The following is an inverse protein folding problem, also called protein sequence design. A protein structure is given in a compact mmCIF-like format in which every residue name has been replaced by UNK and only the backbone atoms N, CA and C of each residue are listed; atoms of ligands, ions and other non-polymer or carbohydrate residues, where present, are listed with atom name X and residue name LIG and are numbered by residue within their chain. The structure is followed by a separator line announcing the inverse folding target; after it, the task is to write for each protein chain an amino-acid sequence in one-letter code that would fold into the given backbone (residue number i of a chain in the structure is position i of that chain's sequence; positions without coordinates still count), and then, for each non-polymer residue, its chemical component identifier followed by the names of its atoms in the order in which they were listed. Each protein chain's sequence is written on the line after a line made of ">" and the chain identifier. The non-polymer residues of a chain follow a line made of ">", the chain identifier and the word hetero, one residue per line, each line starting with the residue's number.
data_IF_110462004368
#
_entry.id   IF_110462004368
#
_cell.length_a   1.000
_cell.length_b   1.000
_cell.length_c   1.000
_cell.angle_alpha   90.00
_cell.angle_beta   90.00
_cell.angle_gamma   90.00
#
_symmetry.space_group_name_H-M   'P 1'
#
loop_
_entity.id
_entity.type
_entity.pdbx_description
1 polymer ?
#
# COMPACT_ATOMS: atom_id res chain seq x y z
N UNK A 1 22.09 -15.06 14.67
CA UNK A 1 21.45 -14.01 13.37
C UNK A 1 20.40 -13.29 14.22
N UNK A 2 20.12 -12.11 13.29
CA UNK A 2 19.37 -10.79 13.83
C UNK A 2 17.68 -10.92 12.79
N UNK A 3 16.88 -10.75 13.39
CA UNK A 3 15.32 -10.13 12.27
C UNK A 3 15.24 -8.55 12.50
N UNK A 4 15.28 -7.80 11.85
CA UNK A 4 14.89 -6.48 11.51
C UNK A 4 13.26 -6.49 11.25
N UNK A 5 12.47 -5.67 11.75
CA UNK A 5 11.29 -5.88 11.03
C UNK A 5 10.72 -4.23 11.15
N UNK A 6 10.08 -3.91 9.75
CA UNK A 6 10.50 -2.48 9.70
C UNK A 6 8.87 -2.32 9.04
N UNK A 7 8.30 -0.97 9.51
CA UNK A 7 6.83 -0.58 8.53
C UNK A 7 7.62 -0.12 7.19
N UNK A 8 6.19 -0.23 6.21
CA UNK A 8 6.78 0.29 4.81
C UNK A 8 6.31 1.97 4.79
N UNK A 9 4.92 2.05 5.02
CA UNK A 9 4.66 3.45 4.49
C UNK A 9 5.20 4.52 5.73
N UNK A 10 5.96 5.55 4.95
CA UNK A 10 6.47 6.64 5.38
C UNK A 10 8.05 5.94 6.03
N UNK A 11 8.38 4.63 5.12
CA UNK A 11 9.59 4.38 6.12
C UNK A 11 10.38 3.92 4.62
N UNK A 12 9.79 3.31 3.97
CA UNK A 12 10.21 2.77 2.69
C UNK A 12 9.55 3.53 1.34
N UNK A 13 7.95 3.47 1.54
CA UNK A 13 7.54 4.58 0.56
C UNK A 13 6.29 5.36 1.25
N UNK A 14 6.09 6.08 0.35
CA UNK A 14 5.03 7.24 0.75
C UNK A 14 3.95 6.12 0.99
N UNK A 15 2.70 7.09 2.03
CA UNK A 15 1.61 6.74 2.86
C UNK A 15 0.54 6.42 1.07
N UNK A 16 0.40 5.13 1.03
CA UNK A 16 -0.04 4.31 -0.25
C UNK A 16 -1.47 5.21 -0.55
N UNK A 17 -2.19 5.69 0.32
CA UNK A 17 -3.63 6.46 0.08
C UNK A 17 -3.49 7.66 -0.42
N UNK A 18 -2.73 8.46 0.53
CA UNK A 18 -1.82 9.84 -0.43
C UNK A 18 -0.97 9.88 -1.41
N UNK A 19 -0.73 9.26 -1.84
CA UNK A 19 0.07 9.00 -2.80
C UNK A 19 -0.72 8.78 -4.07
N UNK A 20 -1.34 7.62 -4.16
CA UNK A 20 -2.38 7.11 -5.10
C UNK A 20 -3.23 8.46 -5.08
N UNK A 21 -4.01 8.73 -4.18
CA UNK A 21 -5.08 10.27 -4.33
C UNK A 21 -4.49 11.36 -5.30
N UNK A 22 -3.44 11.62 -5.10
CA UNK A 22 -2.74 12.43 -5.62
C UNK A 22 -2.12 11.97 -7.58
N UNK A 23 -1.81 10.83 -7.71
CA UNK A 23 -1.83 10.21 -8.81
C UNK A 23 -2.76 10.09 -9.73
N UNK A 24 -4.27 9.92 -9.03
CA UNK A 24 -4.95 9.55 -9.71
C UNK A 24 -5.75 10.69 -9.59
N UNK A 25 -5.55 11.89 -9.07
CA UNK A 25 -6.70 13.46 -9.11
C UNK A 25 -7.93 12.99 -8.49
N UNK A 26 -7.87 12.49 -7.24
CA UNK A 26 -8.86 11.72 -6.64
C UNK A 26 -8.82 12.81 -5.30
N UNK A 27 -8.62 13.72 -4.77
CA UNK A 27 -8.21 14.44 -3.31
C UNK A 27 -8.89 14.07 -2.37
N UNK A 28 -10.29 13.31 -2.42
CA UNK A 28 -11.09 12.45 -1.42
C UNK A 28 -10.31 11.55 -0.89
N UNK A 29 -9.53 11.08 -1.08
CA UNK A 29 -8.87 9.48 -0.99
C UNK A 29 -7.59 9.81 -0.49
N UNK A 30 -7.14 11.35 -0.23
CA UNK A 30 -6.05 12.10 1.09
C UNK A 30 -6.82 11.19 2.81
N UNK A 31 -7.90 11.52 3.12
CA UNK A 31 -8.73 11.13 4.21
C UNK A 31 -7.70 9.72 4.77
N UNK A 32 -7.79 10.09 5.90
CA UNK A 32 -6.85 9.25 6.64
C UNK A 32 -7.33 8.76 8.47
N UNK A 33 -6.55 8.01 8.96
CA UNK A 33 -7.55 7.51 10.33
C UNK A 33 -6.78 8.97 11.43
N UNK A 34 -6.21 10.00 10.72
CA UNK A 34 -6.37 11.20 11.40
C UNK A 34 -7.51 11.89 11.77
N UNK A 35 -8.47 11.46 10.24
CA UNK A 35 -9.47 12.60 10.00
C UNK A 35 -10.94 11.56 10.33
N UNK A 36 -10.86 10.71 10.14
CA UNK A 36 -11.81 9.66 10.93
C UNK A 36 -11.29 7.79 11.41
N UNK A 37 -11.51 7.82 12.46
CA UNK A 37 -10.68 7.12 13.07
C UNK A 37 -11.20 5.52 13.36
N UNK A 38 -12.78 5.54 13.10
CA UNK A 38 -13.25 4.22 12.44
C UNK A 38 -12.38 3.99 11.34
N UNK A 39 -11.80 2.58 11.17
CA UNK A 39 -10.90 2.35 10.48
C UNK A 39 -12.26 1.67 9.16
N UNK A 40 -13.42 1.15 9.89
CA UNK A 40 -14.47 0.16 9.08
C UNK A 40 -15.26 1.51 8.02
N UNK A 41 -15.56 2.40 8.38
CA UNK A 41 -15.81 3.68 7.94
C UNK A 41 -14.85 4.27 7.07
N UNK A 42 -13.70 4.38 7.67
CA UNK A 42 -13.30 4.92 6.05
C UNK A 42 -12.74 4.45 5.29
N UNK A 43 -12.60 2.29 5.36
CA UNK A 43 -12.38 1.69 4.12
C UNK A 43 -13.67 1.47 3.20
N UNK A 44 -14.80 1.59 3.72
CA UNK A 44 -15.90 2.13 3.23
C UNK A 44 -16.25 3.10 2.44
N UNK A 45 -15.54 4.35 3.24
CA UNK A 45 -15.58 5.46 2.31
C UNK A 45 -14.92 5.46 1.24
N UNK A 46 -13.69 4.78 1.34
CA UNK A 46 -12.38 5.10 -0.01
C UNK A 46 -13.15 3.93 -1.00
N UNK A 47 -13.63 2.65 -0.42
CA UNK A 47 -14.09 1.64 -1.70
C UNK A 47 -15.00 2.08 -2.41
N UNK A 48 -16.20 3.59 -1.56
CA UNK A 48 -17.70 3.71 -2.59
C UNK A 48 -16.52 5.12 -3.54
N UNK A 49 -15.67 5.81 -3.42
CA UNK A 49 -14.97 6.52 -4.17
C UNK A 49 -14.73 5.68 -5.44
N UNK A 50 -13.95 4.39 -4.74
CA UNK A 50 -13.17 3.87 -5.78
C UNK A 50 -14.52 3.43 -7.15
N UNK A 51 -15.06 2.98 -6.38
CA UNK A 51 -16.32 2.12 -7.32
C UNK A 51 -17.10 3.38 -7.71
N UNK A 52 -17.28 4.40 -7.36
CA UNK A 52 -17.39 5.90 -8.08
C UNK A 52 -16.80 6.31 -9.36
N UNK A 53 -15.69 5.99 -9.07
CA UNK A 53 -14.72 6.62 -10.43
C UNK A 53 -14.26 5.16 -11.48
N UNK A 54 -15.16 4.18 -10.61
CA UNK A 54 -15.05 2.74 -11.92
C UNK A 54 -13.58 2.53 -11.46
N UNK A 55 -12.91 2.26 -10.75
CA UNK A 55 -11.86 2.08 -10.30
C UNK A 55 -11.54 0.48 -9.93
N UNK A 56 -11.15 -0.17 -10.49
CA UNK A 56 -11.37 -2.14 -10.27
C UNK A 56 -9.40 -2.31 -9.57
N UNK A 57 -8.84 -3.39 -9.44
CA UNK A 57 -7.70 -3.88 -8.70
C UNK A 57 -6.97 -3.19 -10.40
N UNK A 58 -7.29 -3.66 -11.27
CA UNK A 58 -5.88 -3.17 -12.40
C UNK A 58 -5.69 -1.67 -12.55
N UNK A 59 -6.58 -1.08 -12.23
CA UNK A 59 -6.41 0.78 -12.67
C UNK A 59 -5.80 1.16 -11.30
N UNK A 60 -6.18 0.56 -10.29
CA UNK A 60 -5.35 0.74 -8.87
C UNK A 60 -4.12 0.38 -8.91
N UNK A 61 -3.83 -0.96 -9.33
CA UNK A 61 -2.20 -1.15 -9.64
C UNK A 61 -1.64 -0.51 -10.31
N UNK A 62 -2.32 -0.10 -11.40
CA UNK A 62 -1.10 0.68 -12.61
C UNK A 62 -1.10 2.06 -11.97
N UNK A 63 -1.76 2.81 -11.31
CA UNK A 63 -1.97 3.60 -10.48
C UNK A 63 -0.56 3.37 -8.85
N UNK A 64 -0.52 3.09 -8.94
CA UNK A 64 0.25 2.44 -7.96
C UNK A 64 1.64 2.13 -7.83
N UNK A 65 1.72 1.50 -9.74
CA UNK A 65 3.28 1.56 -9.97
C UNK A 65 3.67 2.78 -10.70
N UNK A 66 3.06 3.71 -10.67
CA UNK A 66 3.73 4.77 -10.90
C UNK A 66 4.35 5.60 -9.03
N UNK A 67 4.04 4.95 -8.35
CA UNK A 67 4.95 5.72 -6.98
C UNK A 67 5.52 5.03 -6.83
N UNK A 68 7.26 5.54 -6.58
CA UNK A 68 8.14 5.75 -5.98
C UNK A 68 8.87 5.43 -5.00
N UNK A 69 9.92 4.48 -4.33
CA UNK A 69 10.07 4.33 -3.06
C UNK A 69 10.73 5.43 -2.70
N UNK A 70 10.61 6.23 -1.33
CA UNK A 70 11.60 7.28 -1.18
C UNK A 70 12.80 7.27 -0.70
N UNK A 71 13.06 8.48 -1.27
CA UNK A 71 14.57 8.95 -1.60
C UNK A 71 15.51 7.89 -0.29
N UNK A 72 16.44 7.11 -1.72
CA UNK A 72 17.40 6.24 -0.12
C UNK A 72 16.51 5.29 0.25
N UNK A 73 15.64 4.50 0.02
CA UNK A 73 14.82 3.70 0.80
C UNK A 73 15.50 2.42 0.25
N UNK A 74 15.83 2.38 -0.84
CA UNK A 74 16.10 0.89 -1.60
C UNK A 74 17.81 0.96 -1.34
N UNK A 75 18.32 1.37 -1.31
CA UNK A 75 20.05 1.59 -0.78
C UNK A 75 19.66 1.33 0.92
N UNK A 76 19.28 1.90 1.42
CA UNK A 76 18.76 1.09 3.06
C UNK A 76 18.86 0.00 2.79
N UNK A 77 17.78 -0.32 2.49
CA UNK A 77 17.37 -1.71 2.44
C UNK A 77 18.08 -2.81 2.06
N UNK A 78 18.70 -2.24 0.53
CA UNK A 78 20.22 -3.52 0.34
C UNK A 78 21.18 -3.93 1.00
N UNK A 79 21.22 -2.41 2.06
CA UNK A 79 22.25 -2.70 2.75
C UNK A 79 22.09 -3.51 4.24
N UNK A 80 20.64 -2.78 4.76
CA UNK A 80 20.18 -3.80 6.02
C UNK A 80 19.92 -5.57 5.79
N UNK A 81 19.84 -5.83 4.50
CA UNK A 81 19.71 -7.30 4.09
C UNK A 81 21.27 -7.62 4.30
N UNK A 82 21.95 -6.91 3.69
CA UNK A 82 23.36 -7.77 4.24
C UNK A 82 23.82 -7.91 5.65
N UNK A 83 22.71 -7.25 6.53
CA UNK A 83 23.62 -7.56 7.96
C UNK A 83 22.52 -8.39 8.59
N UNK A 84 21.13 -8.22 8.43
CA UNK A 84 19.72 -9.26 8.68
C UNK A 84 19.17 -9.46 7.76
N UNK A 85 18.41 -10.63 8.26
CA UNK A 85 16.66 -11.06 8.27
C UNK A 85 15.99 -9.12 8.07
N UNK A 86 15.37 -9.40 7.10
CA UNK A 86 14.48 -8.16 7.28
C UNK A 86 12.91 -8.85 6.42
N UNK A 87 11.94 -8.15 7.13
CA UNK A 87 10.16 -8.22 7.35
C UNK A 87 9.91 -7.15 7.44
N UNK A 88 8.76 -7.56 6.50
CA UNK A 88 8.46 -6.02 6.19
C UNK A 88 6.99 -6.04 7.63
N UNK A 89 5.80 -5.58 8.10
CA UNK A 89 5.00 -5.63 8.93
C UNK A 89 4.27 -4.27 8.33
N UNK A 90 2.94 -4.20 7.75
CA UNK A 90 2.39 -3.05 7.23
C UNK A 90 1.00 -3.29 7.18
N UNK A 91 0.37 -2.31 7.41
CA UNK A 91 -1.29 -2.67 7.39
C UNK A 91 -1.79 -2.14 5.66
N UNK A 92 -1.07 -2.44 5.47
CA UNK A 92 -1.53 -1.80 3.85
C UNK A 92 -2.10 -3.67 3.19
N UNK A 93 -2.50 -3.57 1.85
CA UNK A 93 -3.08 -4.76 1.26
C UNK A 93 -2.14 -5.09 0.53
N UNK A 94 -1.89 -7.10 0.41
CA UNK A 94 -0.86 -7.44 -0.47
C UNK A 94 -1.32 -6.71 -1.83
N UNK A 95 -2.31 -6.60 -2.06
CA UNK A 95 -2.64 -6.26 -4.03
C UNK A 95 -2.51 -4.80 -4.11
N UNK A 96 -1.98 -3.80 -2.99
CA UNK A 96 -1.50 -2.81 -3.34
C UNK A 96 0.00 -2.92 -3.19
N UNK A 97 0.90 -3.44 -2.08
CA UNK A 97 1.92 -3.39 -2.02
C UNK A 97 2.56 -3.94 -3.37
N UNK A 98 2.12 -5.26 -3.95
CA UNK A 98 2.85 -5.75 -4.97
C UNK A 98 3.61 -4.74 -5.75
N UNK A 99 2.88 -3.84 -6.81
CA UNK A 99 4.00 -3.55 -7.51
C UNK A 99 5.15 -2.08 -6.71
N UNK A 100 4.86 -2.03 -5.22
CA UNK A 100 6.29 -1.40 -4.91
C UNK A 100 7.02 -2.89 -4.73
N UNK A 101 6.72 -3.70 -4.23
CA UNK A 101 7.42 -4.54 -3.99
C UNK A 101 8.67 -4.97 -4.80
N UNK A 102 8.27 -5.33 -6.12
CA UNK A 102 9.16 -5.33 -7.30
C UNK A 102 10.30 -4.00 -7.59
N UNK A 103 9.47 -2.97 -6.86
CA UNK A 103 10.86 -1.45 -6.60
C UNK A 103 12.05 -1.92 -5.62
N UNK A 104 11.45 -2.43 -4.98
CA UNK A 104 12.21 -3.48 -3.40
C UNK A 104 12.65 -4.39 -3.47
N UNK A 105 12.70 -4.90 -4.61
CA UNK A 105 14.05 -6.40 -4.96
C UNK A 105 12.75 -7.46 -3.64
N UNK A 106 11.70 -7.25 -3.34
CA UNK A 106 10.58 -8.45 -3.04
C UNK A 106 11.41 -8.73 -1.95
N UNK A 107 11.12 -7.51 -1.09
CA UNK A 107 11.32 -8.24 0.26
C UNK A 107 10.30 -8.90 0.65
N UNK A 108 10.59 -9.88 2.02
CA UNK A 108 9.29 -10.33 2.80
C UNK A 108 8.43 -9.45 3.44
N UNK A 109 7.41 -9.62 3.27
CA UNK A 109 5.95 -8.85 3.91
C UNK A 109 4.69 -9.56 4.33
N UNK A 110 4.86 -8.96 5.65
CA UNK A 110 3.30 -9.81 6.39
C UNK A 110 2.45 -8.40 6.04
N UNK A 111 1.15 -8.62 5.32
CA UNK A 111 0.07 -7.67 5.70
C UNK A 111 -1.16 -8.40 5.22
N UNK A 112 -2.51 -6.98 5.30
CA UNK A 112 -3.79 -7.33 5.25
C UNK A 112 -3.83 -7.91 3.54
N UNK A 113 -4.98 -8.68 3.20
CA UNK A 113 -5.27 -8.76 2.04
C UNK A 113 -6.80 -8.32 1.63
N UNK A 114 -7.43 -7.93 0.60
CA UNK A 114 -8.55 -7.49 -0.46
C UNK A 114 -9.04 -8.57 -1.34
N UNK A 115 -10.36 -8.49 -0.57
CA UNK A 115 -11.60 -9.36 -1.69
C UNK A 115 -11.66 -8.58 -2.81
N UNK A 116 -11.44 -9.42 -3.93
CA UNK A 116 -11.56 -8.73 -5.50
C UNK A 116 -12.06 -9.69 -6.26
N UNK A 117 -13.26 -9.02 -6.41
CA UNK A 117 -14.85 -9.76 -7.32
C UNK A 117 -13.54 -10.06 -8.85
N UNK A 118 -14.29 -11.18 -9.64
CA UNK A 118 -14.14 -11.34 -10.85
C UNK A 118 -13.85 -10.17 -12.24
N UNK A 119 -14.69 -9.21 -11.58
CA UNK A 119 -14.77 -7.90 -12.79
C UNK A 119 -13.42 -7.36 -12.09
N UNK A 120 -12.27 -7.38 -11.23
CA UNK A 120 -11.86 -6.32 -10.53
C UNK A 120 -12.22 -5.12 -9.75
N UNK A 121 -13.26 -5.68 -9.04
CA UNK A 121 -14.06 -4.79 -8.40
C UNK A 121 -13.34 -4.91 -6.75
N UNK A 122 -12.81 -4.12 -5.86
CA UNK A 122 -12.74 -4.48 -4.83
C UNK A 122 -14.10 -4.41 -3.87
N UNK A 123 -14.09 -5.62 -2.82
CA UNK A 123 -15.38 -6.13 -2.16
C UNK A 123 -15.36 -6.13 -0.65
N UNK A 124 -14.23 -5.86 -0.41
CA UNK A 124 -13.54 -6.25 0.88
C UNK A 124 -12.63 -6.22 1.64
N UNK A 125 -11.98 -5.77 2.63
CA UNK A 125 -10.94 -5.78 3.42
C UNK A 125 -11.17 -7.13 4.85
N UNK A 126 -9.92 -7.53 4.54
CA UNK A 126 -9.33 -8.90 5.27
C UNK A 126 -7.97 -8.01 6.05
N UNK A 127 -8.17 -8.89 7.49
CA UNK A 127 -6.88 -8.16 8.23
C UNK A 127 -6.45 -8.97 9.00
#
# INVERSE_FOLDING_TARGET
>A
MYITCLDMEGVLVPEIWIAFAEASGIPELKRTTRDEPDYDKLMRYRLDILKEHHLGLKEIQATIAKIDPLPGAREFLDKLREETQVIILSDTFEEFAMPLMKKLDYPTIFCNSLEVAPSGEIGRAHV
#
